data_IF_785322666375
#
_entry.id   IF_785322666375
#
_cell.length_a   1.000
_cell.length_b   1.000
_cell.length_c   1.000
_cell.angle_alpha   90.00
_cell.angle_beta   90.00
_cell.angle_gamma   90.00
#
_symmetry.space_group_name_H-M   'P 1'
#
loop_
_entity.id
_entity.type
_entity.pdbx_description
1 polymer ?
#
# COMPACT_ATOMS: atom_id res chain seq x y z
N UNK A 1 -53.00 -42.97 42.56
CA UNK A 1 -51.84 -43.95 42.95
C UNK A 1 -50.74 -43.40 41.98
N UNK A 2 -49.44 -42.44 42.99
CA UNK A 2 -49.18 -42.14 43.97
C UNK A 2 -48.73 -40.72 43.93
N UNK A 3 -49.15 -39.23 44.52
CA UNK A 3 -48.87 -38.99 45.50
C UNK A 3 -47.38 -38.09 45.58
N UNK A 4 -46.65 -36.68 46.01
CA UNK A 4 -47.16 -35.81 47.01
C UNK A 4 -46.15 -35.87 47.75
N UNK A 5 -45.26 -34.97 48.27
CA UNK A 5 -44.52 -35.00 49.40
C UNK A 5 -43.75 -33.52 49.47
N UNK A 6 -44.12 -32.99 50.37
CA UNK A 6 -42.78 -31.62 50.63
C UNK A 6 -41.86 -32.69 51.65
N UNK A 7 -40.81 -31.99 51.71
CA UNK A 7 -40.21 -31.72 53.08
C UNK A 7 -39.06 -30.84 52.91
N UNK A 8 -38.70 -30.16 54.23
CA UNK A 8 -38.13 -28.88 54.87
C UNK A 8 -36.26 -29.35 55.41
N UNK A 9 -35.77 -28.33 55.50
CA UNK A 9 -34.57 -27.84 55.81
C UNK A 9 -33.50 -28.98 56.31
N UNK A 10 -32.15 -28.84 57.05
CA UNK A 10 -31.27 -27.58 57.96
C UNK A 10 -30.02 -27.42 57.44
N UNK A 11 -29.60 -26.24 57.85
CA UNK A 11 -28.05 -25.51 57.80
C UNK A 11 -26.86 -26.35 58.06
N UNK A 12 -25.97 -25.99 57.67
CA UNK A 12 -25.11 -25.58 58.55
C UNK A 12 -23.71 -24.69 57.93
N UNK A 13 -23.59 -23.68 58.58
CA UNK A 13 -22.72 -22.89 58.22
C UNK A 13 -20.84 -22.63 58.21
N UNK A 14 -20.60 -21.68 57.12
CA UNK A 14 -19.33 -21.48 57.64
C UNK A 14 -18.66 -19.89 57.53
N UNK A 15 -17.89 -19.57 58.33
CA UNK A 15 -17.20 -18.72 59.07
C UNK A 15 -16.61 -17.73 57.36
N UNK A 16 -16.54 -16.33 57.49
CA UNK A 16 -16.14 -15.75 56.76
C UNK A 16 -15.82 -14.26 57.22
N UNK A 17 -14.59 -14.09 57.79
CA UNK A 17 -14.08 -12.70 58.51
C UNK A 17 -14.82 -11.45 57.83
N UNK A 18 -15.10 -10.31 58.09
CA UNK A 18 -15.08 -9.27 57.89
C UNK A 18 -13.73 -8.43 57.63
N UNK A 19 -13.78 -7.88 56.52
CA UNK A 19 -12.80 -6.60 56.11
C UNK A 19 -13.85 -5.52 55.35
N UNK A 20 -13.96 -4.32 56.31
CA UNK A 20 -14.76 -2.82 56.53
C UNK A 20 -14.33 -2.75 54.86
N UNK A 21 -15.86 -2.04 54.09
CA UNK A 21 -16.02 -1.28 53.00
C UNK A 21 -16.22 -0.23 53.18
N UNK A 22 -14.47 0.77 53.13
CA UNK A 22 -15.07 2.28 53.48
C UNK A 22 -16.20 3.03 52.29
N UNK A 23 -16.76 3.46 52.81
CA UNK A 23 -18.48 4.57 52.18
C UNK A 23 -17.77 5.67 51.84
N UNK A 24 -17.85 5.66 50.44
CA UNK A 24 -17.52 7.46 49.69
C UNK A 24 -18.73 7.62 49.75
N UNK A 25 -19.04 8.69 49.86
CA UNK A 25 -20.66 9.42 49.54
C UNK A 25 -20.79 9.68 47.82
N UNK A 26 -21.85 9.92 46.86
CA UNK A 26 -21.65 10.53 45.97
C UNK A 26 -21.88 12.28 46.32
N UNK A 27 -21.22 12.55 45.19
CA UNK A 27 -21.10 14.34 45.51
C UNK A 27 -22.51 14.98 44.77
N UNK A 28 -23.45 15.72 45.12
CA UNK A 28 -24.28 16.30 44.49
C UNK A 28 -24.50 16.64 43.10
N UNK A 29 -25.95 16.27 42.89
CA UNK A 29 -26.60 16.99 41.87
C UNK A 29 -26.61 18.39 41.45
N UNK A 30 -26.16 18.96 40.90
CA UNK A 30 -26.58 20.42 40.27
C UNK A 30 -26.65 20.39 38.86
N UNK A 31 -28.48 20.20 39.25
CA UNK A 31 -29.21 20.00 38.08
C UNK A 31 -29.50 22.06 38.14
N UNK A 32 -28.34 22.99 37.40
CA UNK A 32 -28.65 24.15 36.81
C UNK A 32 -28.37 24.49 35.59
N UNK A 33 -29.67 24.04 34.70
CA UNK A 33 -29.40 24.96 33.53
C UNK A 33 -28.91 25.32 32.62
N UNK A 34 -28.74 24.66 31.19
CA UNK A 34 -28.27 25.29 30.05
C UNK A 34 -27.06 25.82 29.74
N UNK A 35 -26.42 24.29 29.12
CA UNK A 35 -25.12 24.82 28.00
C UNK A 35 -25.06 23.55 27.12
N UNK A 36 -26.20 23.10 26.46
CA UNK A 36 -25.83 22.56 25.11
C UNK A 36 -24.48 22.89 24.31
N UNK A 37 -23.36 22.71 25.12
CA UNK A 37 -22.20 23.28 24.47
C UNK A 37 -20.90 22.60 25.04
N UNK A 38 -20.62 21.47 25.47
CA UNK A 38 -19.50 21.00 25.65
C UNK A 38 -18.80 20.72 24.74
N UNK A 39 -18.50 21.79 24.15
CA UNK A 39 -17.85 21.38 22.85
C UNK A 39 -16.49 20.23 22.87
N UNK A 40 -16.62 19.60 21.72
CA UNK A 40 -15.87 18.35 22.16
C UNK A 40 -14.26 18.35 22.05
N UNK A 41 -14.35 18.19 23.31
CA UNK A 41 -12.65 18.19 23.89
C UNK A 41 -11.29 18.57 22.77
N UNK A 42 -11.61 17.97 21.28
CA UNK A 42 -11.02 18.51 20.18
C UNK A 42 -12.12 19.37 19.28
N UNK A 43 -11.31 20.44 19.51
CA UNK A 43 -11.64 21.71 18.83
C UNK A 43 -11.33 21.55 17.42
N UNK A 44 -12.22 22.08 16.50
CA UNK A 44 -12.23 21.78 14.93
C UNK A 44 -10.44 22.39 14.79
N UNK A 45 -9.91 23.34 15.46
CA UNK A 45 -8.91 24.08 15.34
C UNK A 45 -7.92 23.45 15.56
N UNK A 46 -8.28 22.43 17.01
CA UNK A 46 -7.07 21.32 17.65
C UNK A 46 -7.15 19.98 16.40
N UNK A 47 -7.98 19.65 16.02
CA UNK A 47 -7.90 18.33 15.04
C UNK A 47 -7.25 18.84 13.48
N UNK A 48 -7.47 20.02 13.13
CA UNK A 48 -6.43 20.64 12.27
C UNK A 48 -5.21 20.31 12.43
N UNK A 49 -4.95 20.86 13.48
CA UNK A 49 -3.37 21.01 13.78
C UNK A 49 -2.77 19.49 14.23
N UNK A 50 -4.09 18.80 14.67
CA UNK A 50 -3.24 17.27 14.43
C UNK A 50 -3.02 16.56 13.45
N UNK A 51 -4.16 17.02 12.36
CA UNK A 51 -3.63 16.74 11.04
C UNK A 51 -2.56 16.73 10.49
N UNK A 52 -2.15 18.23 10.43
CA UNK A 52 -0.98 19.19 9.87
C UNK A 52 0.36 18.48 10.45
N UNK A 53 0.23 18.62 11.56
CA UNK A 53 1.81 18.00 12.75
C UNK A 53 2.07 16.75 12.38
N UNK A 54 0.77 16.09 12.36
CA UNK A 54 1.32 14.13 12.00
C UNK A 54 1.71 14.38 10.23
N UNK A 55 0.88 15.28 9.51
CA UNK A 55 0.98 14.78 8.01
C UNK A 55 2.03 15.51 7.58
N UNK A 56 2.47 16.21 8.15
CA UNK A 56 4.24 17.05 7.89
C UNK A 56 5.04 15.82 7.88
N UNK A 57 4.89 14.84 9.26
CA UNK A 57 5.76 14.15 9.79
C UNK A 57 5.92 12.43 9.17
N UNK A 58 4.91 12.65 8.94
CA UNK A 58 4.12 11.13 8.11
C UNK A 58 4.82 11.05 6.40
N UNK A 59 4.86 12.60 5.91
CA UNK A 59 5.24 12.85 4.52
C UNK A 59 6.74 12.87 4.50
N UNK A 60 7.25 13.44 5.22
CA UNK A 60 8.86 13.19 6.02
C UNK A 60 9.55 11.76 6.10
N UNK A 61 8.87 10.75 6.82
CA UNK A 61 8.59 9.42 7.03
C UNK A 61 8.46 8.56 5.74
N UNK A 62 8.42 8.83 4.68
CA UNK A 62 7.85 8.87 3.43
C UNK A 62 6.69 7.66 3.39
N UNK A 63 5.39 8.65 4.21
CA UNK A 63 4.27 7.94 4.68
C UNK A 63 4.60 6.63 5.80
N UNK A 64 5.92 7.02 5.99
CA UNK A 64 5.62 5.78 7.60
C UNK A 64 5.00 6.30 8.58
N UNK A 65 5.42 5.02 9.51
CA UNK A 65 4.92 5.23 11.33
C UNK A 65 5.48 6.33 11.91
N UNK A 66 5.07 7.13 12.81
CA UNK A 66 5.69 7.93 14.15
C UNK A 66 6.11 7.13 15.27
N UNK A 67 7.39 7.53 15.47
CA UNK A 67 8.04 7.19 16.87
C UNK A 67 7.38 7.55 17.70
N UNK A 68 7.84 7.36 19.26
CA UNK A 68 6.89 8.01 20.65
C UNK A 68 7.55 9.64 20.53
N UNK A 69 8.58 10.00 20.37
CA UNK A 69 9.22 10.96 20.38
C UNK A 69 8.21 11.90 19.18
N UNK A 70 8.36 11.52 18.01
CA UNK A 70 7.65 12.38 16.82
C UNK A 70 5.89 12.69 17.88
N UNK A 71 5.41 11.29 18.14
CA UNK A 71 3.96 11.76 18.48
C UNK A 71 4.06 12.68 20.03
N UNK A 72 5.18 12.89 20.67
CA UNK A 72 4.35 14.19 21.96
C UNK A 72 5.07 15.30 21.23
N UNK A 73 5.90 15.40 20.14
CA UNK A 73 5.77 16.83 19.57
C UNK A 73 4.47 16.98 18.66
N UNK A 74 3.82 15.73 18.22
CA UNK A 74 2.27 16.29 17.89
C UNK A 74 1.58 16.93 18.68
N UNK A 75 1.89 16.19 19.75
CA UNK A 75 0.62 16.68 21.35
C UNK A 75 1.19 17.92 21.43
N UNK A 76 2.79 18.07 21.77
CA UNK A 76 2.94 19.55 21.87
C UNK A 76 2.04 20.36 21.15
N UNK A 77 2.29 20.26 19.58
CA UNK A 77 2.21 21.18 18.56
C UNK A 77 0.54 21.56 18.72
N UNK A 78 -0.43 20.16 18.89
CA UNK A 78 -1.67 20.31 19.43
C UNK A 78 -2.41 21.00 20.69
N UNK A 79 -0.90 20.99 21.23
CA UNK A 79 -1.33 21.61 22.99
C UNK A 79 -1.10 23.28 22.88
N UNK A 80 -0.14 23.56 22.05
CA UNK A 80 0.26 24.89 21.61
C UNK A 80 -0.70 26.01 21.47
N UNK A 81 -1.88 25.14 21.13
CA UNK A 81 -2.90 26.13 20.01
C UNK A 81 -4.26 25.85 20.44
N UNK A 82 -4.28 24.76 21.86
CA UNK A 82 -5.32 24.81 22.19
C UNK A 82 -5.49 25.15 23.79
N UNK A 83 -6.74 25.87 23.79
CA UNK A 83 -7.30 26.66 25.05
C UNK A 83 -7.94 25.21 25.75
N UNK A 84 -8.28 23.77 25.32
CA UNK A 84 -8.96 22.80 26.02
C UNK A 84 -7.77 21.79 26.49
N UNK A 85 -8.35 21.30 27.63
CA UNK A 85 -7.88 20.18 28.41
C UNK A 85 -6.74 19.14 27.63
N UNK A 86 -4.89 19.58 28.00
CA UNK A 86 -3.97 19.16 27.43
C UNK A 86 -3.97 17.52 27.19
N UNK A 87 -3.71 17.50 26.05
CA UNK A 87 -3.66 16.13 25.38
C UNK A 87 -2.30 15.19 25.28
N UNK A 88 -2.56 14.10 25.11
CA UNK A 88 -1.24 12.92 25.14
C UNK A 88 -0.87 12.47 23.99
N UNK A 89 0.29 12.28 23.86
CA UNK A 89 0.58 11.19 22.38
C UNK A 89 -0.22 10.36 22.24
N UNK A 90 -0.77 9.37 23.18
CA UNK A 90 -1.94 8.45 23.34
C UNK A 90 -3.05 9.00 22.39
N UNK A 91 -3.60 9.68 22.62
CA UNK A 91 -4.65 10.36 22.60
C UNK A 91 -4.69 11.33 21.54
N UNK A 92 -3.63 11.86 20.80
CA UNK A 92 -3.73 12.35 19.25
C UNK A 92 -3.38 11.35 18.76
N UNK A 93 -2.75 10.02 18.56
CA UNK A 93 -2.75 9.18 18.00
C UNK A 93 -4.61 8.51 17.73
N UNK A 94 -4.83 7.74 18.52
CA UNK A 94 -6.27 7.26 18.85
C UNK A 94 -7.31 8.41 18.03
N UNK A 95 -7.31 10.06 18.10
CA UNK A 95 -8.15 10.38 17.70
C UNK A 95 -7.37 10.87 15.71
N UNK A 96 -6.55 10.72 15.57
CA UNK A 96 -6.09 10.43 14.27
C UNK A 96 -6.45 9.11 13.94
N UNK A 97 -6.19 7.72 14.30
CA UNK A 97 -6.97 6.65 14.11
C UNK A 97 -8.46 7.13 14.18
N UNK A 98 -9.13 7.29 14.54
CA UNK A 98 -10.65 7.62 14.09
C UNK A 98 -11.10 8.32 13.51
N UNK A 99 -9.89 9.97 12.72
CA UNK A 99 -10.36 10.59 11.86
C UNK A 99 -10.09 9.55 10.25
N UNK A 100 -9.06 8.90 10.51
CA UNK A 100 -8.17 7.91 9.04
C UNK A 100 -10.02 6.74 8.79
N UNK A 101 -10.10 6.61 9.91
CA UNK A 101 -11.66 5.76 9.48
C UNK A 101 -12.35 6.38 8.96
N UNK A 102 -12.94 7.65 9.78
CA UNK A 102 -13.68 8.34 8.62
C UNK A 102 -13.50 8.74 7.41
N UNK A 103 -12.13 8.84 7.52
CA UNK A 103 -11.87 9.38 5.95
C UNK A 103 -12.24 8.02 5.04
N UNK A 104 -12.15 7.10 5.49
CA UNK A 104 -12.39 5.69 4.53
C UNK A 104 -13.29 5.68 4.25
N UNK A 105 -14.69 5.35 5.19
CA UNK A 105 -16.08 5.78 4.82
C UNK A 105 -16.32 6.78 4.21
N UNK A 106 -15.93 7.93 4.12
CA UNK A 106 -16.34 9.32 2.96
C UNK A 106 -15.57 9.10 1.90
N UNK A 107 -14.60 8.31 2.02
CA UNK A 107 -13.83 8.37 0.83
C UNK A 107 -14.50 7.04 -0.32
N UNK A 108 -15.00 5.94 -0.10
CA UNK A 108 -16.02 4.97 -0.42
C UNK A 108 -17.30 6.03 -1.13
N UNK A 109 -17.91 6.76 -0.48
CA UNK A 109 -18.96 7.40 -0.65
C UNK A 109 -18.83 8.26 -1.68
N UNK A 110 -17.27 9.26 -1.89
CA UNK A 110 -17.07 9.91 -3.20
C UNK A 110 -16.29 9.12 -3.96
N UNK A 111 -16.25 7.86 -3.96
CA UNK A 111 -15.81 6.87 -5.39
C UNK A 111 -17.11 6.66 -5.90
N UNK A 112 -18.11 6.82 -4.80
CA UNK A 112 -19.58 6.11 -5.66
C UNK A 112 -20.03 7.76 -6.54
N UNK A 113 -19.59 8.86 -6.46
CA UNK A 113 -19.94 10.25 -7.04
C UNK A 113 -20.85 10.88 -6.06
N UNK A 114 -21.17 10.89 -5.12
CA UNK A 114 -21.81 11.12 -3.87
C UNK A 114 -20.45 12.37 -3.21
N UNK A 115 -21.14 13.61 -3.01
CA UNK A 115 -20.13 14.96 -2.56
C UNK A 115 -19.93 14.36 -1.01
N UNK A 116 -19.11 14.80 -0.09
CA UNK A 116 -18.71 14.46 0.89
C UNK A 116 -18.97 16.35 1.92
N UNK A 117 -19.46 16.46 2.48
CA UNK A 117 -19.62 17.65 3.43
C UNK A 117 -18.16 17.73 4.57
N UNK A 118 -17.18 16.47 4.65
CA UNK A 118 -17.03 16.94 5.56
C UNK A 118 -15.44 17.43 5.86
N UNK A 119 -15.76 18.80 6.06
CA UNK A 119 -13.97 19.35 6.31
C UNK A 119 -13.08 18.83 6.34
N UNK A 120 -12.22 18.14 7.09
CA UNK A 120 -11.14 17.50 7.33
C UNK A 120 -10.89 16.38 5.96
N UNK A 121 -12.25 16.03 5.21
CA UNK A 121 -11.55 14.65 3.86
C UNK A 121 -10.81 15.53 2.89
N UNK A 122 -10.78 16.59 2.18
CA UNK A 122 -9.86 16.41 1.50
C UNK A 122 -8.14 17.05 1.88
N UNK A 123 -8.13 17.26 3.03
CA UNK A 123 -6.90 17.51 3.83
C UNK A 123 -6.41 16.16 4.15
N UNK A 124 -7.09 15.04 4.44
CA UNK A 124 -6.93 13.36 4.37
C UNK A 124 -6.42 12.65 3.62
N UNK A 125 -7.19 13.14 2.16
CA UNK A 125 -7.02 12.99 0.78
C UNK A 125 -5.92 13.14 0.66
N UNK A 126 -5.03 14.28 0.47
CA UNK A 126 -3.81 15.05 0.01
C UNK A 126 -3.04 14.31 0.65
N UNK A 127 -2.84 13.88 2.06
CA UNK A 127 -1.38 13.25 2.88
C UNK A 127 -1.93 11.53 2.39
N UNK A 128 -2.84 11.25 2.51
CA UNK A 128 -2.78 9.34 2.46
C UNK A 128 -3.67 9.02 1.35
N UNK A 129 -4.33 9.84 0.06
CA UNK A 129 -4.57 9.40 -0.91
C UNK A 129 -3.42 8.75 -2.13
N UNK A 130 -3.81 8.50 -3.33
CA UNK A 130 -3.06 8.19 -4.61
C UNK A 130 -2.76 9.06 -4.30
N UNK A 131 -1.05 9.17 -4.38
CA UNK A 131 -0.21 10.27 -4.16
C UNK A 131 0.14 10.76 -6.73
N UNK A 132 -1.00 11.76 -6.23
CA UNK A 132 -0.75 12.47 -7.26
C UNK A 132 0.44 13.58 -7.32
N UNK A 133 1.71 12.90 -7.66
CA UNK A 133 3.25 13.09 -7.65
C UNK A 133 2.65 14.33 -8.69
N UNK A 134 2.75 15.47 -8.46
CA UNK A 134 3.03 17.01 -9.41
C UNK A 134 4.19 16.98 -9.72
N UNK A 135 4.96 16.25 -9.19
CA UNK A 135 6.84 16.20 -9.13
C UNK A 135 7.52 15.25 -10.17
N UNK A 136 6.45 14.38 -11.14
CA UNK A 136 7.45 14.23 -12.23
C UNK A 136 6.72 14.15 -13.57
N UNK A 137 7.05 15.78 -14.28
CA UNK A 137 6.56 15.44 -15.74
C UNK A 137 7.15 14.47 -16.50
N UNK A 138 6.01 12.90 -16.49
CA UNK A 138 6.23 12.66 -17.67
C UNK A 138 5.56 13.03 -19.29
N UNK A 139 6.15 13.48 -20.09
CA UNK A 139 4.88 13.71 -21.18
C UNK A 139 4.03 12.95 -21.12
N UNK A 140 2.47 13.05 -21.47
CA UNK A 140 1.78 11.98 -22.04
C UNK A 140 0.93 12.89 -23.17
N UNK A 141 0.59 12.39 -24.32
CA UNK A 141 1.16 12.01 -25.51
C UNK A 141 1.04 12.75 -26.61
N UNK A 142 1.78 12.63 -27.85
CA UNK A 142 2.01 13.42 -28.99
C UNK A 142 1.49 12.42 -29.88
N UNK A 143 -0.11 12.28 -29.95
CA UNK A 143 -0.89 11.64 -31.13
C UNK A 143 -0.38 12.39 -32.42
N UNK A 144 0.49 11.85 -32.94
CA UNK A 144 1.03 12.32 -34.31
C UNK A 144 0.77 11.10 -35.11
N UNK A 145 0.14 11.11 -36.20
CA UNK A 145 -0.15 9.97 -37.38
C UNK A 145 1.25 10.33 -38.20
N UNK A 146 1.48 8.88 -38.47
CA UNK A 146 2.97 8.47 -39.50
C UNK A 146 2.85 7.36 -40.23
N UNK A 147 2.32 7.37 -41.66
CA UNK A 147 2.10 6.32 -42.23
C UNK A 147 3.69 5.35 -42.40
N UNK A 148 3.62 4.33 -41.96
CA UNK A 148 4.49 3.40 -42.39
C UNK A 148 3.68 2.66 -43.54
N UNK A 149 4.78 3.16 -44.78
CA UNK A 149 4.46 2.66 -46.10
C UNK A 149 5.57 1.51 -46.18
N UNK A 150 4.95 0.12 -46.27
CA UNK A 150 5.40 -0.98 -46.08
C UNK A 150 6.34 -1.44 -48.02
N UNK A 151 7.57 -1.14 -47.84
CA UNK A 151 8.07 -2.25 -49.07
C UNK A 151 9.19 -3.59 -48.37
N UNK A 152 8.89 -4.50 -48.31
CA UNK A 152 9.85 -6.10 -48.52
C UNK A 152 10.76 -5.61 -48.81
N UNK A 153 12.09 -6.88 -48.53
CA UNK A 153 13.25 -7.49 -47.98
C UNK A 153 14.19 -7.37 -49.03
N UNK A 154 15.32 -7.60 -48.26
CA UNK A 154 16.75 -7.75 -49.17
C UNK A 154 17.76 -8.46 -48.00
N UNK A 155 17.88 -9.17 -47.34
CA UNK A 155 19.36 -10.16 -47.25
C UNK A 155 19.38 -11.26 -48.56
N UNK A 156 20.98 -11.57 -49.02
CA UNK A 156 22.07 -11.65 -48.28
C UNK A 156 23.83 -11.23 -48.51
N UNK A 157 24.23 -11.55 -47.52
CA UNK A 157 26.06 -12.29 -48.21
C UNK A 157 26.76 -12.05 -47.22
N UNK A 158 27.23 -12.09 -46.11
CA UNK A 158 28.78 -13.00 -46.39
C UNK A 158 30.19 -13.22 -46.91
N UNK A 159 31.12 -12.73 -46.58
CA UNK A 159 32.15 -13.63 -46.57
C UNK A 159 33.20 -13.55 -45.46
N UNK A 160 33.78 -14.82 -45.29
CA UNK A 160 34.50 -15.39 -44.66
C UNK A 160 35.98 -14.77 -44.59
N UNK A 161 36.60 -14.59 -43.77
CA UNK A 161 38.23 -15.23 -43.81
C UNK A 161 38.28 -15.83 -42.45
N UNK A 162 38.55 -17.47 -42.90
CA UNK A 162 38.94 -18.11 -41.63
C UNK A 162 40.36 -18.69 -41.56
N UNK A 163 40.43 -20.26 -41.12
CA UNK A 163 42.00 -20.99 -41.24
C UNK A 163 42.84 -20.37 -39.51
N UNK A 164 43.11 -21.19 -38.53
CA UNK A 164 43.01 -22.89 -38.48
C UNK A 164 44.95 -23.33 -38.05
N UNK A 165 44.35 -23.95 -37.16
CA UNK A 165 44.46 -24.96 -35.79
C UNK A 165 45.69 -25.38 -35.06
N UNK A 166 44.67 -25.99 -34.18
CA UNK A 166 46.17 -26.83 -33.14
C UNK A 166 45.97 -27.19 -31.78
N UNK A 167 45.50 -28.25 -31.25
CA UNK A 167 45.86 -28.95 -30.40
C UNK A 167 45.28 -29.06 -29.05
N UNK A 168 44.72 -29.48 -29.35
CA UNK A 168 44.19 -30.88 -28.29
C UNK A 168 44.41 -31.00 -26.58
N UNK A 169 43.67 -31.74 -25.80
CA UNK A 169 44.09 -32.17 -24.38
C UNK A 169 43.33 -31.44 -23.25
N UNK A 170 42.42 -32.09 -22.74
CA UNK A 170 42.11 -33.28 -21.96
C UNK A 170 42.50 -33.25 -20.26
N UNK A 171 41.44 -33.07 -19.47
CA UNK A 171 41.72 -33.73 -18.36
C UNK A 171 42.46 -32.79 -16.75
N UNK A 172 41.45 -32.71 -16.11
CA UNK A 172 41.42 -33.27 -14.76
C UNK A 172 42.34 -31.86 -13.42
N UNK A 173 42.08 -31.89 -12.90
CA UNK A 173 41.63 -31.91 -11.06
C UNK A 173 43.62 -31.24 -11.01
N UNK A 174 43.57 -29.96 -10.17
CA UNK A 174 44.22 -29.59 -8.97
C UNK A 174 43.96 -28.23 -8.26
N UNK A 175 43.47 -27.85 -7.39
CA UNK A 175 44.27 -27.44 -5.55
C UNK A 175 44.83 -26.12 -6.24
N UNK A 176 44.79 -24.89 -5.60
CA UNK A 176 45.09 -24.34 -4.92
C UNK A 176 45.39 -22.53 -5.12
N UNK A 177 44.44 -22.04 -4.06
CA UNK A 177 44.74 -20.02 -4.57
C UNK A 177 46.08 -19.83 -3.52
N UNK A 178 46.67 -18.96 -4.35
CA UNK A 178 48.73 -18.65 -3.85
C UNK A 178 48.36 -18.25 -2.23
N UNK A 179 49.07 -18.47 -1.60
CA UNK A 179 49.81 -18.33 -0.54
C UNK A 179 49.91 -16.71 -0.18
N UNK A 180 50.03 -16.17 0.83
CA UNK A 180 50.60 -14.72 1.34
C UNK A 180 51.79 -15.37 2.65
N UNK A 181 52.86 -14.66 2.45
CA UNK A 181 53.75 -16.00 3.24
C UNK A 181 53.14 -15.82 5.02
N UNK A 182 54.16 -16.79 5.64
CA UNK A 182 53.82 -16.87 7.44
C UNK A 182 54.82 -16.33 7.73
N UNK A 183 54.77 -15.61 9.04
CA UNK A 183 55.49 -15.12 10.39
C UNK A 183 54.61 -15.52 11.74
N UNK A 184 55.68 -16.79 12.08
CA UNK A 184 55.75 -17.81 12.93
C UNK A 184 55.55 -16.55 14.42
N UNK A 185 54.21 -17.11 15.22
CA UNK A 185 54.43 -16.30 16.50
C UNK A 185 53.21 -16.97 17.40
N UNK A 186 53.67 -18.35 18.39
CA UNK A 186 52.98 -18.88 18.40
C UNK A 186 52.11 -18.10 20.06
N UNK A 187 51.17 -18.37 20.70
CA UNK A 187 49.99 -17.64 21.74
C UNK A 187 48.55 -18.33 21.50
N UNK A 188 48.44 -19.12 22.48
CA UNK A 188 47.01 -19.82 22.71
C UNK A 188 46.54 -18.94 23.13
N UNK A 189 44.93 -18.45 22.01
CA UNK A 189 44.04 -17.65 22.75
C UNK A 189 42.54 -18.35 21.83
N UNK A 190 41.85 -19.08 22.46
CA UNK A 190 40.53 -18.57 22.70
C UNK A 190 39.52 -19.16 21.50
N UNK A 191 39.26 -20.43 21.15
CA UNK A 191 38.44 -20.97 20.75
C UNK A 191 37.14 -21.00 21.37
N UNK A 192 36.14 -19.85 20.58
CA UNK A 192 35.27 -19.31 21.61
C UNK A 192 34.50 -18.80 20.48
N UNK A 193 32.99 -20.23 20.05
CA UNK A 193 31.82 -19.73 19.28
C UNK A 193 32.20 -19.15 18.00
N UNK A 194 32.71 -19.95 17.08
CA UNK A 194 32.16 -19.26 15.57
C UNK A 194 30.86 -20.58 14.96
N UNK A 195 30.24 -21.54 15.95
CA UNK A 195 29.00 -21.90 15.32
C UNK A 195 28.00 -21.43 15.62
N UNK A 196 28.21 -20.38 17.05
CA UNK A 196 26.94 -19.50 17.68
C UNK A 196 26.31 -18.49 16.42
N UNK A 197 26.70 -18.06 15.40
CA UNK A 197 26.44 -17.23 14.82
C UNK A 197 25.85 -17.49 13.18
N UNK A 198 26.44 -19.11 13.31
CA UNK A 198 25.99 -19.79 11.81
C UNK A 198 23.79 -20.14 11.79
N UNK A 199 22.97 -19.70 12.68
CA UNK A 199 22.33 -20.12 12.90
C UNK A 199 21.08 -18.98 12.36
N UNK A 200 21.69 -17.97 13.48
CA UNK A 200 21.00 -16.53 12.70
C UNK A 200 21.20 -16.05 11.38
N UNK A 201 22.24 -16.13 10.82
CA UNK A 201 23.03 -15.70 9.53
C UNK A 201 21.95 -16.74 8.54
N UNK A 202 22.14 -18.23 8.84
CA UNK A 202 21.19 -18.57 8.17
C UNK A 202 19.83 -18.49 8.34
N UNK A 203 19.08 -18.15 9.28
CA UNK A 203 17.82 -17.70 9.11
C UNK A 203 17.62 -16.81 8.58
N UNK A 204 18.14 -15.71 8.56
CA UNK A 204 18.49 -14.31 7.89
C UNK A 204 18.83 -14.39 6.29
N UNK A 205 19.45 -15.19 5.87
CA UNK A 205 19.45 -15.81 4.63
C UNK A 205 18.46 -16.55 3.83
N UNK A 206 17.99 -17.59 4.81
CA UNK A 206 16.42 -17.74 4.60
C UNK A 206 15.48 -16.81 4.57
N UNK A 207 14.95 -16.19 5.67
CA UNK A 207 14.07 -14.68 5.46
C UNK A 207 14.45 -14.19 3.90
N UNK A 208 15.85 -13.63 3.56
CA UNK A 208 15.90 -12.98 2.44
C UNK A 208 15.67 -13.74 1.17
N UNK A 209 15.69 -14.89 1.00
CA UNK A 209 15.44 -15.71 -0.09
C UNK A 209 14.29 -15.74 -0.46
N UNK A 210 13.11 -16.25 0.78
CA UNK A 210 11.45 -15.85 0.61
C UNK A 210 11.23 -14.97 0.84
N UNK A 211 11.71 -13.35 0.67
CA UNK A 211 11.20 -12.35 0.24
C UNK A 211 11.54 -12.45 -0.98
N UNK A 212 12.57 -12.31 -1.86
CA UNK A 212 12.79 -12.48 -3.25
C UNK A 212 12.10 -13.17 -4.04
N UNK A 213 11.47 -14.33 -3.58
CA UNK A 213 10.37 -14.89 -4.18
C UNK A 213 9.54 -14.55 -4.24
N UNK A 214 8.82 -13.97 -3.36
CA UNK A 214 7.40 -13.76 -3.45
C UNK A 214 7.27 -11.93 -3.76
N UNK A 215 8.42 -11.29 -3.73
CA UNK A 215 8.87 -9.97 -5.21
C UNK A 215 8.62 -10.71 -6.18
N UNK A 216 9.12 -11.43 -6.15
CA UNK A 216 9.54 -12.03 -7.81
C UNK A 216 8.25 -12.01 -8.70
N UNK A 217 6.65 -12.72 -7.57
CA UNK A 217 5.88 -13.32 -8.17
C UNK A 217 4.89 -12.26 -7.90
N UNK A 218 5.04 -11.50 -7.13
CA UNK A 218 4.73 -9.88 -7.52
C UNK A 218 4.56 -8.81 -8.73
N UNK A 219 5.94 -9.12 -8.69
CA UNK A 219 6.63 -7.93 -9.70
C UNK A 219 5.81 -8.86 -11.21
N UNK A 220 5.96 -10.18 -11.27
CA UNK A 220 5.34 -10.83 -12.63
C UNK A 220 4.08 -11.11 -12.82
N UNK A 221 3.49 -10.31 -11.46
CA UNK A 221 1.55 -10.51 -11.46
C UNK A 221 1.20 -9.49 -11.92
N UNK A 222 2.01 -8.35 -11.35
CA UNK A 222 1.83 -6.02 -11.72
C UNK A 222 2.25 -6.33 -13.21
N UNK A 223 3.43 -7.26 -14.03
CA UNK A 223 3.45 -7.12 -15.35
C UNK A 223 2.67 -7.93 -16.36
N UNK A 224 2.08 -8.97 -15.84
CA UNK A 224 1.08 -9.65 -16.60
C UNK A 224 0.00 -9.03 -16.64
N UNK A 225 -0.41 -8.25 -15.64
CA UNK A 225 -1.94 -7.37 -15.32
C UNK A 225 -1.43 -6.09 -16.33
N UNK A 226 -0.24 -5.87 -16.53
CA UNK A 226 0.23 -4.58 -17.41
C UNK A 226 -0.33 -5.06 -18.72
N UNK A 227 0.62 -5.85 -18.85
CA UNK A 227 0.03 -7.01 -20.64
C UNK A 227 -1.38 -6.70 -20.85
N UNK A 228 -1.94 -7.11 -19.78
CA UNK A 228 -3.46 -7.97 -19.98
C UNK A 228 -4.19 -6.40 -20.59
N UNK A 229 -4.00 -5.15 -19.39
CA UNK A 229 -4.53 -4.44 -19.75
C UNK A 229 -4.41 -3.68 -20.93
N UNK A 230 -3.16 -3.72 -21.34
CA UNK A 230 -2.14 -2.97 -22.49
C UNK A 230 -3.16 -3.97 -24.33
N UNK A 231 -3.55 -5.31 -23.89
CA UNK A 231 -3.93 -6.34 -24.30
C UNK A 231 -5.82 -5.99 -24.78
N UNK A 232 -5.98 -5.75 -23.80
CA UNK A 232 -7.68 -5.10 -23.59
C UNK A 232 -7.66 -3.71 -24.46
N UNK A 233 -7.09 -2.75 -24.09
CA UNK A 233 -6.27 -1.44 -24.93
C UNK A 233 -6.58 -1.52 -26.40
N UNK A 234 -5.45 -2.44 -26.75
CA UNK A 234 -5.64 -2.59 -28.38
C UNK A 234 -6.59 -3.31 -28.90
N UNK A 235 -7.16 -4.38 -28.46
CA UNK A 235 -8.59 -5.03 -28.88
C UNK A 235 -9.61 -4.28 -29.00
N UNK A 236 -9.65 -3.07 -28.39
CA UNK A 236 -10.85 -2.20 -28.43
C UNK A 236 -10.67 -1.23 -29.82
N UNK A 237 -9.33 -0.84 -29.31
CA UNK A 237 -8.87 0.52 -30.38
C UNK A 237 -8.91 -0.73 -31.83
N UNK A 238 -8.73 -1.99 -32.08
CA UNK A 238 -8.58 -2.68 -33.19
C UNK A 238 -10.28 -2.51 -33.34
N UNK A 239 -10.94 -3.10 -32.78
CA UNK A 239 -12.51 -3.52 -33.07
C UNK A 239 -13.17 -2.16 -33.25
N UNK A 240 -12.80 -1.12 -32.87
CA UNK A 240 -13.23 0.46 -33.10
C UNK A 240 -12.93 0.52 -34.35
N UNK A 241 -11.74 0.73 -35.10
CA UNK A 241 -11.11 1.05 -36.36
C UNK A 241 -11.80 -0.28 -37.75
N UNK A 242 -12.54 -1.60 -37.07
CA UNK A 242 -12.83 -2.53 -37.65
C UNK A 242 -14.63 -1.65 -38.31
N UNK A 243 -15.11 -1.16 -37.01
CA UNK A 243 -16.26 -0.93 -37.20
C UNK A 243 -16.22 0.51 -37.79
N UNK A 244 -15.29 1.18 -37.87
CA UNK A 244 -15.33 2.54 -38.53
C UNK A 244 -14.78 2.35 -40.19
N UNK A 245 -14.54 0.76 -40.40
CA UNK A 245 -13.93 1.01 -41.89
C UNK A 245 -15.00 0.03 -42.38
N UNK A 246 -16.18 -0.74 -41.53
CA UNK A 246 -17.20 -1.30 -42.21
C UNK A 246 -17.72 -0.58 -42.40
N UNK A 247 -18.38 0.66 -41.50
CA UNK A 247 -19.51 1.67 -41.65
C UNK A 247 -18.73 2.32 -43.41
N UNK A 248 -17.52 3.05 -43.12
CA UNK A 248 -17.76 3.54 -44.16
C UNK A 248 -17.47 2.56 -45.96
N UNK A 249 -17.03 1.25 -45.95
CA UNK A 249 -17.52 0.58 -47.07
C UNK A 249 -18.76 0.25 -46.92
N UNK A 250 -19.71 0.10 -46.40
CA UNK A 250 -21.16 0.43 -46.47
C UNK A 250 -21.54 1.38 -47.15
N UNK A 251 -21.36 2.58 -46.87
CA UNK A 251 -21.61 3.69 -47.26
C UNK A 251 -21.05 4.01 -48.44
N UNK A 252 -20.03 3.29 -49.29
CA UNK A 252 -19.56 3.58 -50.67
C UNK A 252 -20.05 2.77 -51.48
N UNK A 253 -20.99 1.41 -50.86
CA UNK A 253 -21.40 0.20 -51.66
C UNK A 253 -23.24 1.00 -51.96
N UNK A 254 -23.56 1.51 -50.84
CA UNK A 254 -24.51 2.53 -51.07
C UNK A 254 -24.60 3.72 -51.71
N UNK A 255 -23.48 4.66 -51.75
CA UNK A 255 -23.50 5.17 -52.76
C UNK A 255 -23.45 5.56 -54.05
N UNK A 256 -22.76 4.15 -54.50
CA UNK A 256 -22.30 3.25 -55.71
C UNK A 256 -23.85 2.62 -56.27
N UNK A 257 -24.54 2.24 -55.44
CA UNK A 257 -25.89 1.90 -56.00
C UNK A 257 -26.74 2.84 -56.12
N UNK A 258 -26.86 3.88 -55.49
CA UNK A 258 -27.63 5.08 -56.03
C UNK A 258 -27.67 5.61 -57.12
N UNK A 259 -26.23 5.83 -57.47
CA UNK A 259 -25.31 6.12 -58.49
C UNK A 259 -25.97 5.28 -59.89
N UNK A 260 -25.53 4.31 -59.79
CA UNK A 260 -26.43 3.10 -60.70
C UNK A 260 -27.50 3.11 -60.79
N UNK A 261 -28.71 2.91 -60.25
CA UNK A 261 -29.65 3.14 -60.40
C UNK A 261 -30.34 4.45 -60.90
N UNK A 262 -29.93 5.44 -60.44
CA UNK A 262 -29.96 7.15 -61.46
C UNK A 262 -29.84 6.96 -62.77
N UNK A 263 -28.38 6.52 -63.05
CA UNK A 263 -27.84 5.81 -64.61
C UNK A 263 -28.73 4.96 -65.45
N UNK A 264 -29.67 4.03 -64.60
CA UNK A 264 -29.73 2.99 -65.17
C UNK A 264 -32.06 3.55 -65.60
N UNK A 265 -32.06 4.40 -65.06
CA UNK A 265 -33.96 4.55 -65.58
C UNK A 265 -33.85 5.84 -66.59
N UNK A 266 -32.71 5.81 -67.83
CA UNK A 266 -32.87 7.07 -68.85
C UNK A 266 -32.39 6.28 -69.49
#
# INVERSE_FOLDING_TARGET
MEDGERDHQPGKGNLTLCLPSSSVAPPPNNTSGGAATREDCWTEGATNTLIDSWGHRYLNLNRGNLKQKQWREVADAVNSRSDCAHKTDVQCKNRLDTLKKKYKVEKAKVLSGAATSWTFYAKLDGLIGPSRNKHHQLPQPLSQLLPLQALHPSAPKVEERGFDPGTSGSRDTTESCPNVPATSGGGGAKKRNRADLESPLRELAGAISKFGEVYERMETAKQQQMMELERQRMEFSRDLEVQRLQLFMQTQIELAKLEHAKNGST
#
